data_IF_689332832313
#
_entry.id   IF_689332832313
#
_cell.length_a   1.000
_cell.length_b   1.000
_cell.length_c   1.000
_cell.angle_alpha   90.00
_cell.angle_beta   90.00
_cell.angle_gamma   90.00
#
_symmetry.space_group_name_H-M   'P 1'
#
loop_
_entity.id
_entity.type
_entity.pdbx_description
1 polymer ?
#
# COMPACT_ATOMS: atom_id res chain seq x y z
N UNK A 1 -21.76 18.23 22.30
CA UNK A 1 -21.25 18.69 22.16
C UNK A 1 -19.94 17.99 21.32
N UNK A 2 -20.46 16.57 20.31
CA UNK A 2 -19.36 15.21 19.85
C UNK A 2 -19.18 15.69 18.75
N UNK A 3 -17.54 15.95 18.42
CA UNK A 3 -16.58 15.65 18.07
C UNK A 3 -16.38 14.70 16.86
N UNK A 4 -16.74 14.67 15.38
CA UNK A 4 -16.88 12.97 15.14
C UNK A 4 -15.11 13.09 14.91
N UNK A 5 -14.44 12.21 15.02
CA UNK A 5 -12.81 11.89 14.44
C UNK A 5 -13.26 11.01 13.29
N UNK A 6 -12.58 11.58 12.46
CA UNK A 6 -12.76 11.35 10.94
C UNK A 6 -11.52 10.07 11.22
N UNK A 7 -11.63 8.97 11.51
CA UNK A 7 -10.91 7.62 11.14
C UNK A 7 -10.97 6.91 10.00
N UNK A 8 -9.60 6.90 9.48
CA UNK A 8 -9.51 5.95 7.93
C UNK A 8 -10.65 5.98 6.94
N UNK A 9 -10.22 6.78 5.83
CA UNK A 9 -10.83 6.64 4.49
C UNK A 9 -10.20 5.53 3.93
N UNK A 10 -11.05 4.60 4.13
CA UNK A 10 -11.65 3.26 2.78
C UNK A 10 -12.61 3.53 2.40
N UNK A 11 -11.67 4.55 0.40
CA UNK A 11 -12.43 4.57 -0.28
C UNK A 11 -13.04 3.01 -0.83
N UNK A 12 -14.19 2.40 -0.67
CA UNK A 12 -14.45 1.15 -1.05
C UNK A 12 -14.86 2.16 -2.37
N UNK A 13 -13.62 1.22 -3.67
CA UNK A 13 -13.99 1.31 -5.01
C UNK A 13 -15.09 0.68 -5.07
N UNK A 14 -16.48 1.14 -5.58
CA UNK A 14 -17.43 0.46 -6.02
C UNK A 14 -17.54 0.33 -7.33
N UNK A 15 -16.99 -1.23 -7.55
CA UNK A 15 -16.89 -2.08 -8.65
C UNK A 15 -18.60 -2.12 -8.88
N UNK A 16 -19.44 -1.69 -9.66
CA UNK A 16 -20.55 -1.92 -10.32
C UNK A 16 -20.56 -3.65 -10.80
N UNK A 17 -20.48 -4.46 -9.90
CA UNK A 17 -20.60 -6.25 -10.37
C UNK A 17 -22.04 -6.34 -11.63
N UNK A 18 -21.47 -5.72 -13.14
CA UNK A 18 -22.50 -6.29 -13.54
C UNK A 18 -22.32 -7.44 -14.01
N UNK A 19 -23.59 -8.42 -13.44
CA UNK A 19 -23.44 -9.60 -13.76
C UNK A 19 -23.62 -9.74 -15.06
N UNK A 20 -22.89 -10.24 -16.10
CA UNK A 20 -23.37 -10.59 -17.15
C UNK A 20 -23.88 -12.01 -17.05
N UNK A 21 -25.50 -12.38 -17.60
CA UNK A 21 -26.07 -13.33 -17.47
C UNK A 21 -25.16 -14.29 -18.29
N UNK A 22 -24.23 -15.20 -17.82
CA UNK A 22 -23.77 -16.47 -18.66
C UNK A 22 -24.77 -17.20 -19.00
N UNK A 23 -25.55 -17.67 -20.30
CA UNK A 23 -26.55 -18.69 -20.22
C UNK A 23 -26.14 -19.90 -20.11
N UNK A 24 -24.98 -19.90 -19.60
CA UNK A 24 -24.32 -21.36 -18.83
C UNK A 24 -24.50 -21.86 -17.81
N UNK A 25 -25.00 -21.07 -16.72
CA UNK A 25 -25.89 -20.94 -15.07
C UNK A 25 -26.71 -21.62 -15.41
N UNK A 26 -27.41 -23.03 -15.49
CA UNK A 26 -28.33 -23.78 -14.99
C UNK A 26 -29.09 -23.20 -14.20
N UNK A 27 -30.11 -22.83 -14.21
CA UNK A 27 -31.52 -22.30 -12.70
C UNK A 27 -31.28 -23.87 -11.98
N UNK A 28 -31.02 -24.81 -11.78
CA UNK A 28 -31.05 -25.93 -10.99
C UNK A 28 -29.72 -25.51 -10.42
N UNK A 29 -28.51 -24.88 -10.77
CA UNK A 29 -27.50 -24.21 -10.04
C UNK A 29 -27.95 -23.44 -8.73
N UNK A 30 -28.81 -23.13 -9.25
CA UNK A 30 -29.53 -21.55 -7.87
C UNK A 30 -30.36 -22.22 -7.15
N UNK A 31 -31.33 -22.56 -7.30
CA UNK A 31 -31.93 -23.78 -6.41
C UNK A 31 -31.05 -24.67 -5.62
N UNK A 32 -30.17 -25.31 -5.91
CA UNK A 32 -29.02 -26.72 -5.28
C UNK A 32 -28.47 -25.36 -4.14
N UNK A 33 -27.74 -24.15 -4.25
CA UNK A 33 -27.19 -22.96 -3.72
C UNK A 33 -28.20 -22.87 -2.36
N UNK A 34 -29.33 -22.23 -2.91
CA UNK A 34 -30.77 -21.82 -2.17
C UNK A 34 -30.94 -22.79 -0.85
N UNK A 35 -31.23 -24.18 -1.24
CA UNK A 35 -31.47 -25.17 -0.32
C UNK A 35 -30.30 -25.75 0.27
N UNK A 36 -29.20 -26.01 -0.02
CA UNK A 36 -27.75 -26.52 0.77
C UNK A 36 -27.53 -25.81 1.74
N UNK A 37 -27.51 -25.87 3.26
CA UNK A 37 -27.02 -25.38 4.38
C UNK A 37 -25.94 -24.89 4.24
N UNK A 38 -25.62 -23.69 4.31
CA UNK A 38 -24.31 -22.77 4.01
C UNK A 38 -23.58 -23.31 4.81
N UNK A 39 -22.34 -24.15 4.54
CA UNK A 39 -21.13 -25.07 5.27
C UNK A 39 -20.48 -24.15 6.67
N UNK A 40 -20.13 -24.91 7.30
CA UNK A 40 -20.00 -24.14 8.46
C UNK A 40 -18.17 -23.49 8.03
N UNK A 41 -18.48 -22.31 8.00
CA UNK A 41 -17.49 -21.38 7.52
C UNK A 41 -16.03 -21.49 8.69
N UNK A 42 -15.04 -22.49 8.05
CA UNK A 42 -13.71 -22.38 9.61
C UNK A 42 -12.55 -20.74 9.29
N UNK A 43 -13.03 -20.37 10.34
CA UNK A 43 -11.92 -18.84 9.73
C UNK A 43 -10.35 -19.51 9.28
N UNK A 44 -9.98 -18.56 8.78
CA UNK A 44 -8.58 -19.00 7.79
C UNK A 44 -7.52 -19.40 9.17
N UNK A 45 -7.71 -18.86 10.10
CA UNK A 45 -6.44 -19.38 11.18
C UNK A 45 -6.62 -20.90 11.98
N UNK A 46 -7.77 -21.68 11.95
CA UNK A 46 -8.35 -22.76 12.48
C UNK A 46 -7.96 -24.02 10.70
N UNK A 47 -7.96 -23.24 9.79
CA UNK A 47 -7.44 -24.19 8.56
C UNK A 47 -6.30 -24.08 7.80
N UNK A 48 -5.79 -22.99 7.72
CA UNK A 48 -5.06 -22.27 7.03
C UNK A 48 -3.15 -22.62 7.63
N UNK A 49 -3.54 -22.71 9.23
CA UNK A 49 -2.06 -22.77 9.49
C UNK A 49 -1.96 -24.43 10.17
N UNK A 50 -1.11 -25.08 9.64
CA UNK A 50 -1.15 -26.33 10.46
C UNK A 50 -0.48 -26.63 11.34
N UNK A 51 -0.08 -27.53 12.52
CA UNK A 51 -0.14 -27.73 13.52
C UNK A 51 1.76 -27.62 13.67
N UNK A 52 2.36 -28.19 12.89
CA UNK A 52 3.83 -28.16 12.59
C UNK A 52 4.48 -26.91 12.34
N UNK A 53 3.54 -25.70 11.61
CA UNK A 53 3.69 -24.01 11.52
C UNK A 53 3.50 -23.43 12.61
N UNK A 54 2.18 -23.81 13.39
CA UNK A 54 2.01 -22.91 15.26
C UNK A 54 3.01 -23.07 15.87
N UNK A 55 3.64 -24.88 15.99
CA UNK A 55 4.80 -24.95 16.61
C UNK A 55 6.26 -24.29 16.65
N UNK A 56 6.66 -24.13 14.98
CA UNK A 56 7.38 -23.76 14.69
C UNK A 56 7.55 -21.67 15.37
N UNK A 57 6.14 -21.30 15.01
CA UNK A 57 6.23 -19.91 15.15
C UNK A 57 6.36 -19.82 16.94
N UNK A 58 5.65 -21.09 17.78
CA UNK A 58 5.96 -21.09 19.43
C UNK A 58 7.68 -20.74 19.66
N UNK A 59 8.09 -21.98 19.00
CA UNK A 59 9.92 -22.23 18.85
C UNK A 59 10.30 -20.84 18.50
N UNK A 60 10.39 -20.20 17.50
CA UNK A 60 10.51 -19.01 17.39
C UNK A 60 10.79 -18.18 18.46
N UNK A 61 9.91 -17.47 19.11
CA UNK A 61 8.74 -17.08 20.03
C UNK A 61 10.05 -16.61 21.34
N UNK A 62 9.88 -18.09 21.49
CA UNK A 62 10.72 -18.50 22.38
C UNK A 62 12.47 -18.21 22.84
N UNK A 63 12.79 -18.62 21.05
CA UNK A 63 14.21 -17.96 20.87
C UNK A 63 14.39 -16.55 21.14
N UNK A 64 13.24 -15.62 20.81
CA UNK A 64 13.32 -14.24 20.93
C UNK A 64 13.39 -14.08 19.49
N UNK A 65 13.06 -15.19 18.18
CA UNK A 65 13.07 -14.34 17.09
C UNK A 65 12.01 -13.73 16.21
N UNK A 66 11.75 -13.05 15.94
CA UNK A 66 10.35 -12.66 15.04
C UNK A 66 10.72 -12.88 13.41
N UNK A 67 11.62 -13.24 13.09
CA UNK A 67 12.15 -13.88 11.50
C UNK A 67 11.57 -15.15 11.58
N UNK A 68 10.45 -15.48 11.20
CA UNK A 68 9.90 -17.10 10.50
C UNK A 68 10.63 -17.41 9.86
N UNK A 69 10.98 -18.14 9.18
CA UNK A 69 11.76 -19.31 7.58
C UNK A 69 10.03 -20.08 7.72
N UNK A 70 10.22 -20.24 6.15
CA UNK A 70 9.19 -20.79 5.62
C UNK A 70 8.89 -22.86 6.52
N UNK A 71 7.90 -23.06 6.56
CA UNK A 71 7.46 -24.29 7.39
C UNK A 71 6.32 -25.04 6.83
N UNK A 72 6.56 -26.26 6.08
CA UNK A 72 7.91 -26.68 5.44
C UNK A 72 8.50 -25.30 4.13
N UNK A 73 9.70 -26.12 3.70
CA UNK A 73 10.45 -25.39 2.68
C UNK A 73 9.77 -25.02 1.72
N UNK A 74 8.67 -25.86 0.85
CA UNK A 74 8.01 -25.89 -0.16
C UNK A 74 6.60 -25.11 0.14
N UNK A 75 6.62 -24.44 1.47
CA UNK A 75 5.30 -23.41 1.19
C UNK A 75 4.95 -22.04 0.65
N UNK A 76 3.29 -22.10 0.27
CA UNK A 76 3.64 -21.13 -0.76
C UNK A 76 3.60 -19.65 0.57
N UNK A 77 4.16 -18.34 -0.43
CA UNK A 77 3.77 -17.19 -0.09
C UNK A 77 2.89 -17.09 0.85
N UNK A 78 1.62 -16.77 0.18
CA UNK A 78 0.22 -16.63 0.78
C UNK A 78 0.40 -17.47 2.50
N UNK A 79 0.25 -18.66 2.55
CA UNK A 79 0.53 -19.43 3.78
C UNK A 79 1.78 -18.94 4.67
N UNK A 80 3.25 -18.37 3.57
CA UNK A 80 3.82 -17.75 4.79
C UNK A 80 3.67 -16.68 5.09
N UNK A 81 2.99 -15.34 4.50
CA UNK A 81 2.48 -14.34 4.70
C UNK A 81 1.55 -14.33 5.98
N UNK A 82 0.58 -15.46 5.93
CA UNK A 82 -0.57 -15.48 6.82
C UNK A 82 -0.07 -15.82 8.03
N UNK A 83 1.00 -16.72 8.20
CA UNK A 83 1.63 -17.27 8.72
C UNK A 83 2.42 -16.44 9.82
N UNK A 84 3.40 -15.62 9.26
CA UNK A 84 4.03 -14.43 9.52
C UNK A 84 3.36 -13.39 10.32
N UNK A 85 1.57 -12.56 10.07
CA UNK A 85 0.53 -11.90 10.61
C UNK A 85 0.40 -12.88 11.60
N UNK A 86 0.01 -14.16 11.83
CA UNK A 86 -0.08 -14.73 13.06
C UNK A 86 0.41 -14.52 13.90
N UNK A 87 1.65 -14.91 13.73
CA UNK A 87 2.36 -15.30 14.50
C UNK A 87 2.83 -13.50 15.05
N UNK A 88 3.40 -12.33 14.69
CA UNK A 88 2.69 -10.93 14.73
C UNK A 88 1.95 -11.23 15.95
N UNK A 89 0.49 -11.08 15.35
CA UNK A 89 -0.70 -10.90 16.50
C UNK A 89 -0.72 -11.83 17.50
N UNK A 90 -0.10 -13.04 18.00
CA UNK A 90 0.31 -13.96 18.61
C UNK A 90 1.09 -13.25 19.95
N UNK A 91 1.95 -12.91 19.31
CA UNK A 91 3.39 -11.92 20.07
C UNK A 91 2.73 -10.13 20.73
N UNK A 92 1.95 -10.32 19.66
CA UNK A 92 1.21 -8.90 20.37
C UNK A 92 0.12 -8.90 21.57
N UNK A 93 -1.02 -10.46 21.48
CA UNK A 93 -1.75 -10.69 22.35
C UNK A 93 -0.79 -11.13 23.80
N UNK A 94 0.36 -12.39 23.52
CA UNK A 94 0.92 -12.47 25.00
C UNK A 94 1.94 -11.02 24.98
N UNK A 95 2.23 -10.15 24.54
CA UNK A 95 2.81 -8.87 25.30
C UNK A 95 1.76 -7.75 25.97
N UNK A 96 0.74 -7.93 25.22
CA UNK A 96 -0.71 -7.10 25.85
C UNK A 96 -2.02 -7.80 26.74
N UNK A 97 -1.37 -9.14 27.02
CA UNK A 97 -2.21 -9.51 27.75
C UNK A 97 -3.68 -9.81 27.26
N UNK A 98 -3.59 -10.18 25.65
CA UNK A 98 -5.10 -10.28 25.13
C UNK A 98 -5.30 -11.36 24.73
N UNK A 99 -6.69 -12.07 25.28
CA UNK A 99 -7.25 -13.31 25.55
C UNK A 99 -7.52 -13.39 23.20
N UNK A 100 -7.38 -12.94 22.23
CA UNK A 100 -7.74 -13.11 20.93
C UNK A 100 -8.06 -14.71 20.64
N UNK A 101 -8.69 -14.72 19.64
CA UNK A 101 -8.73 -16.06 18.97
C UNK A 101 -7.69 -16.86 18.19
N UNK A 102 -6.61 -15.66 18.40
CA UNK A 102 -5.38 -15.93 17.66
C UNK A 102 -4.63 -16.95 18.91
N UNK A 103 -4.48 -16.00 20.18
CA UNK A 103 -4.34 -16.95 21.25
C UNK A 103 -5.03 -17.71 21.54
N UNK A 104 -6.10 -18.16 21.41
CA UNK A 104 -7.01 -19.41 21.87
C UNK A 104 -6.15 -20.20 21.02
N UNK A 105 -6.06 -20.28 19.79
CA UNK A 105 -5.79 -20.97 18.52
C UNK A 105 -4.32 -21.42 18.57
N UNK A 106 -3.21 -21.29 19.47
CA UNK A 106 -2.06 -21.17 19.66
C UNK A 106 -1.76 -21.68 20.99
N UNK A 107 -2.82 -21.43 21.83
CA UNK A 107 -2.58 -22.12 23.47
C UNK A 107 -2.68 -23.48 23.60
N UNK A 108 -2.56 -24.54 22.87
CA UNK A 108 -2.43 -26.10 22.98
C UNK A 108 -1.24 -26.23 22.50
N UNK A 109 -0.40 -25.30 21.92
CA UNK A 109 1.40 -25.58 21.47
C UNK A 109 1.67 -24.53 22.65
N UNK A 110 1.37 -23.74 23.40
CA UNK A 110 1.96 -22.88 25.05
C UNK A 110 2.37 -23.71 25.86
N UNK A 111 3.36 -24.00 26.35
CA UNK A 111 3.36 -24.75 27.82
C UNK A 111 3.32 -23.70 29.08
N UNK A 112 3.12 -24.27 30.01
CA UNK A 112 3.25 -23.11 31.33
C UNK A 112 4.84 -22.38 31.52
N UNK A 113 4.70 -21.53 31.69
CA UNK A 113 5.46 -20.37 31.45
C UNK A 113 6.14 -19.84 30.38
N UNK A 114 5.64 -20.75 29.04
CA UNK A 114 6.14 -20.30 27.92
C UNK A 114 5.61 -18.99 27.58
N UNK A 115 4.48 -17.92 28.01
CA UNK A 115 3.84 -16.95 27.31
C UNK A 115 4.61 -15.55 28.37
N UNK A 116 5.07 -16.17 29.46
CA UNK A 116 5.94 -15.35 30.66
C UNK A 116 7.68 -15.44 30.01
N UNK A 117 7.75 -16.27 29.55
CA UNK A 117 9.50 -16.34 28.40
C UNK A 117 9.29 -15.64 27.24
N UNK A 118 8.27 -15.98 26.76
CA UNK A 118 7.94 -14.62 25.19
C UNK A 118 8.24 -13.17 25.45
N UNK A 119 7.32 -12.97 26.58
CA UNK A 119 7.12 -11.39 27.20
C UNK A 119 8.57 -10.79 27.83
N UNK A 120 9.12 -12.15 28.30
CA UNK A 120 10.73 -11.19 28.70
C UNK A 120 11.54 -11.04 27.26
N UNK A 121 11.53 -11.96 26.57
CA UNK A 121 12.34 -12.02 25.75
C UNK A 121 12.06 -10.45 24.57
N UNK A 122 10.73 -10.06 24.53
CA UNK A 122 10.83 -8.73 23.63
C UNK A 122 9.90 -7.48 24.68
N UNK A 123 10.34 -7.50 25.88
CA UNK A 123 9.82 -6.53 27.02
C UNK A 123 10.88 -5.28 26.75
N UNK A 124 12.23 -5.91 26.56
CA UNK A 124 13.60 -4.86 26.57
C UNK A 124 14.27 -4.69 25.16
N UNK A 125 13.07 -4.81 24.11
CA UNK A 125 13.12 -4.06 22.91
C UNK A 125 12.57 -2.71 22.80
N UNK A 126 13.62 -1.89 22.38
CA UNK A 126 13.16 -0.25 22.74
C UNK A 126 12.01 0.35 21.82
N UNK A 127 11.24 -0.64 20.93
CA UNK A 127 10.07 -0.95 20.20
C UNK A 127 9.15 -2.05 20.98
N UNK A 128 7.95 -1.39 21.36
CA UNK A 128 7.04 -2.35 21.74
C UNK A 128 6.17 -2.78 20.44
N UNK A 129 5.51 -3.83 20.27
CA UNK A 129 4.55 -4.34 19.11
C UNK A 129 3.34 -3.41 18.53
N UNK A 130 4.14 -2.67 18.01
CA UNK A 130 2.74 -1.39 17.46
C UNK A 130 1.79 -2.38 17.13
N UNK A 131 0.61 -1.59 16.33
CA UNK A 131 -0.68 -1.83 16.04
C UNK A 131 -0.87 -2.23 14.34
N UNK A 132 0.34 -2.10 13.85
CA UNK A 132 0.64 -2.53 12.72
C UNK A 132 0.98 -4.29 12.83
N UNK A 133 0.12 -4.71 11.94
CA UNK A 133 0.31 -6.42 12.19
C UNK A 133 1.18 -6.94 10.62
N UNK A 134 1.53 -5.63 9.63
CA UNK A 134 2.21 -6.29 7.99
C UNK A 134 3.91 -5.87 8.40
N UNK A 135 4.40 -5.44 9.49
CA UNK A 135 6.01 -5.29 9.86
C UNK A 135 5.91 -5.60 11.40
N UNK A 136 7.28 -6.19 11.21
CA UNK A 136 7.57 -7.31 12.20
C UNK A 136 8.37 -5.77 13.79
N UNK A 137 8.29 -6.20 14.52
CA UNK A 137 9.18 -5.16 15.53
C UNK A 137 10.16 -4.97 14.91
N UNK A 138 11.56 -5.84 14.15
CA UNK A 138 12.78 -5.79 14.04
C UNK A 138 12.91 -4.53 12.92
N UNK A 139 12.00 -4.45 11.96
CA UNK A 139 11.50 -4.23 10.79
C UNK A 139 11.39 -2.42 11.72
N UNK A 140 10.79 -2.56 12.38
CA UNK A 140 10.28 -0.58 13.13
C UNK A 140 11.28 -0.42 14.10
N UNK A 141 12.12 -1.12 14.96
CA UNK A 141 14.11 -0.93 15.24
C UNK A 141 14.55 -0.34 14.12
N UNK A 142 14.90 -0.85 13.04
CA UNK A 142 15.90 -0.52 11.98
C UNK A 142 15.07 0.75 11.10
N UNK A 143 14.04 1.17 10.93
CA UNK A 143 13.37 1.97 10.47
C UNK A 143 13.37 3.20 11.45
N UNK A 144 13.30 3.46 12.44
CA UNK A 144 13.66 4.01 13.98
C UNK A 144 15.26 4.66 13.85
N UNK A 145 15.80 3.55 13.86
CA UNK A 145 17.30 3.81 13.80
C UNK A 145 17.79 4.39 12.54
N UNK A 146 17.38 3.95 11.45
CA UNK A 146 17.19 4.90 9.93
C UNK A 146 17.20 6.21 9.54
N UNK A 147 15.56 6.35 10.50
CA UNK A 147 15.45 7.80 10.26
C UNK A 147 15.84 8.41 11.32
N UNK A 148 16.37 7.81 12.77
CA UNK A 148 17.44 9.06 13.70
C UNK A 148 19.10 9.32 13.12
N UNK A 149 18.94 8.47 12.03
CA UNK A 149 20.43 8.83 11.46
C UNK A 149 19.71 9.84 9.85
N UNK A 150 19.15 10.43 9.92
CA UNK A 150 18.64 11.12 8.69
C UNK A 150 18.22 10.60 7.82
N UNK A 151 17.37 9.76 7.48
CA UNK A 151 16.90 9.25 6.68
C UNK A 151 15.76 9.63 6.07
N UNK A 152 15.01 10.24 5.10
CA UNK A 152 14.48 11.05 4.77
C UNK A 152 14.00 10.81 2.80
N UNK A 153 12.82 11.34 2.60
CA UNK A 153 12.62 11.21 1.50
C UNK A 153 13.10 11.71 0.51
N UNK A 154 13.19 11.10 -1.10
CA UNK A 154 13.99 12.06 -2.17
C UNK A 154 13.76 13.25 -1.91
N UNK A 155 14.44 14.26 -2.45
CA UNK A 155 14.27 15.71 -2.58
C UNK A 155 13.59 15.95 -4.01
N UNK A 156 12.12 16.78 -4.14
CA UNK A 156 11.57 17.17 -5.48
C UNK A 156 12.26 18.85 -5.64
N UNK A 157 12.54 18.58 -6.91
CA UNK A 157 12.94 20.16 -7.99
C UNK A 157 12.03 20.77 -7.79
N UNK A 158 12.14 22.11 -8.10
CA UNK A 158 11.11 23.12 -8.42
C UNK A 158 10.10 22.80 -9.13
N UNK A 159 10.05 21.82 -10.06
CA UNK A 159 8.80 21.39 -10.97
C UNK A 159 7.99 19.86 -10.32
N UNK A 160 8.51 19.43 -9.05
CA UNK A 160 8.14 18.31 -8.52
C UNK A 160 8.82 16.94 -9.15
N UNK A 161 9.54 16.82 -9.65
CA UNK A 161 10.18 16.38 -10.07
C UNK A 161 11.08 15.72 -9.37
N UNK A 162 11.91 14.05 -9.45
CA UNK A 162 12.68 13.33 -8.48
C UNK A 162 13.96 12.92 -9.45
N UNK A 163 14.94 12.95 -9.24
CA UNK A 163 15.98 12.19 -9.40
C UNK A 163 15.72 10.23 -9.49
N UNK A 164 15.86 9.90 -10.29
CA UNK A 164 15.79 8.50 -10.58
C UNK A 164 16.51 8.16 -9.38
N UNK A 165 18.15 8.11 -9.52
CA UNK A 165 18.81 7.58 -8.36
C UNK A 165 18.55 7.97 -7.02
N UNK A 166 18.53 9.49 -6.88
CA UNK A 166 17.88 9.15 -5.81
C UNK A 166 16.70 8.53 -4.86
N UNK A 167 15.67 8.47 -6.04
CA UNK A 167 14.42 7.42 -5.13
C UNK A 167 14.95 6.19 -5.25
N UNK A 168 15.73 5.63 -6.67
CA UNK A 168 16.40 3.97 -6.45
C UNK A 168 17.76 3.76 -5.06
N UNK A 169 18.11 4.93 -4.55
CA UNK A 169 18.55 4.63 -3.32
C UNK A 169 17.74 4.56 -1.61
N UNK A 170 16.76 5.45 -1.89
CA UNK A 170 15.90 5.49 -1.06
C UNK A 170 15.14 4.21 -0.81
N UNK A 171 14.73 3.63 -2.04
CA UNK A 171 13.64 2.25 -2.53
C UNK A 171 15.10 1.14 -1.73
N UNK A 172 16.36 1.23 -2.03
CA UNK A 172 17.39 0.00 -1.83
C UNK A 172 17.56 0.37 -0.08
N UNK A 173 17.71 1.64 0.56
CA UNK A 173 17.29 1.74 2.31
C UNK A 173 16.37 0.78 2.61
N UNK A 174 14.81 1.23 2.26
CA UNK A 174 14.13 1.22 2.51
C UNK A 174 14.31 -0.53 2.21
N UNK A 175 14.46 -1.25 1.04
CA UNK A 175 15.05 -2.95 0.94
C UNK A 175 15.40 -3.61 2.09
N UNK A 176 16.09 -2.78 2.49
CA UNK A 176 17.36 -3.38 3.65
C UNK A 176 16.41 -3.77 5.18
N UNK A 177 15.98 -2.39 5.46
CA UNK A 177 15.19 -2.36 6.58
C UNK A 177 13.70 -3.25 6.75
N UNK A 178 12.92 -3.27 5.90
CA UNK A 178 12.01 -3.88 5.55
C UNK A 178 12.03 -5.09 4.59
N UNK A 179 13.47 -5.80 4.72
CA UNK A 179 13.81 -6.81 4.29
C UNK A 179 13.33 -7.64 3.31
N UNK A 180 13.11 -6.41 2.06
CA UNK A 180 12.22 -6.97 1.46
C UNK A 180 12.21 -8.34 0.64
N UNK A 181 14.12 -8.48 0.35
CA UNK A 181 14.35 -9.64 -0.08
C UNK A 181 14.20 -11.06 0.31
N UNK A 182 13.46 -10.84 1.68
CA UNK A 182 12.96 -12.09 2.69
C UNK A 182 11.49 -12.19 2.27
N UNK A 183 11.10 -10.61 2.75
CA UNK A 183 9.16 -11.04 2.28
C UNK A 183 8.65 -10.16 1.41
N UNK A 184 9.04 -9.81 0.72
CA UNK A 184 8.52 -9.65 -1.44
C UNK A 184 9.65 -10.36 -2.24
N UNK A 185 9.98 -11.59 -2.19
CA UNK A 185 10.66 -12.60 -2.56
C UNK A 185 10.21 -11.93 -4.59
N UNK A 186 8.89 -12.09 -4.39
CA UNK A 186 8.88 -12.29 -5.74
C UNK A 186 8.61 -10.61 -6.35
N UNK A 187 8.49 -10.00 -5.81
CA UNK A 187 8.00 -8.46 -6.01
C UNK A 187 9.10 -6.98 -5.50
N UNK A 188 8.91 -6.63 -4.38
CA UNK A 188 9.95 -5.62 -3.99
C UNK A 188 11.40 -6.02 -4.26
N UNK A 189 11.73 -7.11 -3.22
CA UNK A 189 12.66 -7.81 -3.09
C UNK A 189 13.34 -8.79 -3.69
N UNK A 190 12.39 -8.90 -5.02
CA UNK A 190 13.12 -9.61 -6.32
C UNK A 190 14.55 -9.66 -7.11
N UNK A 191 15.69 -10.21 -6.45
CA UNK A 191 17.06 -10.07 -6.54
C UNK A 191 17.29 -11.37 -7.91
N UNK A 192 17.54 -10.59 -9.49
CA UNK A 192 18.21 -11.15 -10.14
C UNK A 192 19.06 -12.59 -10.22
N UNK A 193 19.28 -13.86 -10.29
CA UNK A 193 20.21 -14.10 -9.93
C UNK A 193 21.62 -14.40 -10.79
N UNK A 194 21.27 -13.52 -12.02
CA UNK A 194 22.35 -13.10 -12.85
C UNK A 194 23.38 -12.23 -12.67
N UNK A 195 22.72 -11.09 -12.12
CA UNK A 195 23.18 -9.85 -11.68
C UNK A 195 23.33 -9.25 -10.37
N UNK A 196 22.54 -10.02 -9.31
CA UNK A 196 22.05 -9.56 -7.95
C UNK A 196 21.71 -8.48 -8.12
N UNK A 197 20.95 -8.09 -8.74
CA UNK A 197 20.28 -6.47 -8.37
C UNK A 197 18.79 -6.75 -8.66
N UNK A 198 18.37 -5.72 -8.54
CA UNK A 198 16.21 -5.38 -7.94
C UNK A 198 16.28 -4.98 -9.84
N UNK A 199 16.32 -6.02 -10.23
CA UNK A 199 15.32 -5.86 -12.11
C UNK A 199 14.08 -4.98 -11.70
N UNK A 200 13.21 -5.99 -10.48
CA UNK A 200 11.80 -5.28 -10.83
C UNK A 200 11.45 -4.08 -9.94
N UNK A 201 12.28 -3.68 -8.75
CA UNK A 201 12.28 -2.64 -7.99
C UNK A 201 12.83 -1.13 -8.82
N UNK A 202 13.57 -1.35 -9.89
CA UNK A 202 14.23 -0.60 -10.86
C UNK A 202 13.06 0.01 -12.02
N UNK A 203 12.01 -1.26 -11.76
CA UNK A 203 11.21 -0.54 -13.23
C UNK A 203 10.02 -0.51 -12.42
N UNK A 204 9.69 -0.62 -10.59
CA UNK A 204 8.85 -0.02 -10.38
C UNK A 204 8.91 1.06 -9.90
N UNK A 205 10.42 1.89 -9.75
CA UNK A 205 10.77 3.02 -9.41
C UNK A 205 10.48 4.10 -10.90
N UNK A 206 10.77 3.67 -11.76
CA UNK A 206 10.04 4.20 -13.34
C UNK A 206 8.83 4.46 -13.30
N UNK A 207 7.81 3.73 -12.69
CA UNK A 207 6.51 3.68 -12.88
C UNK A 207 5.80 4.61 -11.53
N UNK A 208 6.71 4.59 -10.35
CA UNK A 208 6.49 5.10 -9.44
C UNK A 208 6.71 6.74 -9.45
N UNK A 209 7.20 7.29 -10.15
CA UNK A 209 7.96 8.40 -10.73
C UNK A 209 6.80 9.13 -11.74
N UNK A 210 6.34 8.48 -12.42
CA UNK A 210 5.87 8.81 -13.39
C UNK A 210 4.13 9.10 -12.75
N UNK A 211 3.60 7.71 -11.90
CA UNK A 211 2.29 8.04 -10.94
C UNK A 211 2.62 9.61 -10.33
N UNK A 212 3.31 9.66 -9.40
CA UNK A 212 3.57 11.29 -8.30
C UNK A 212 3.57 12.26 -9.79
N UNK A 213 4.42 12.10 -10.84
CA UNK A 213 4.20 13.36 -11.40
C UNK A 213 3.04 13.86 -12.22
N UNK A 214 1.65 12.62 -12.11
CA UNK A 214 0.70 13.05 -12.53
C UNK A 214 0.53 12.96 -13.91
N UNK A 215 0.53 12.33 -14.73
CA UNK A 215 0.70 12.02 -16.26
C UNK A 215 -0.56 11.50 -16.60
N UNK A 216 -1.01 10.81 -15.91
CA UNK A 216 -2.20 10.15 -15.92
C UNK A 216 -2.08 8.64 -16.66
N UNK A 217 -2.93 7.56 -16.11
CA UNK A 217 -2.55 6.15 -16.58
C UNK A 217 -2.38 5.79 -18.01
N UNK A 218 -2.75 6.59 -19.21
CA UNK A 218 -2.55 6.52 -20.45
C UNK A 218 -1.41 6.76 -20.92
N UNK A 219 -0.33 8.18 -20.27
CA UNK A 219 0.70 8.15 -20.21
C UNK A 219 1.84 6.81 -19.85
N UNK A 220 1.50 6.75 -18.58
CA UNK A 220 1.96 5.41 -18.09
C UNK A 220 2.23 4.20 -19.47
N UNK A 221 0.98 4.04 -19.63
CA UNK A 221 0.59 2.59 -20.37
C UNK A 221 1.36 2.52 -21.77
N UNK A 222 1.65 3.71 -21.92
CA UNK A 222 2.37 4.17 -23.09
C UNK A 222 3.45 3.89 -23.14
N UNK A 223 4.21 4.53 -22.23
CA UNK A 223 5.71 5.11 -22.07
C UNK A 223 5.83 2.93 -21.89
N UNK A 224 5.14 2.00 -21.17
CA UNK A 224 5.48 0.99 -20.97
C UNK A 224 5.75 0.38 -22.50
N UNK A 225 4.83 0.41 -23.01
CA UNK A 225 4.36 0.09 -25.03
C UNK A 225 5.98 0.72 -25.33
N UNK A 226 5.81 1.88 -25.48
CA UNK A 226 7.44 2.50 -26.26
C UNK A 226 8.49 1.41 -25.21
N UNK A 227 8.79 1.54 -24.10
CA UNK A 227 9.91 1.03 -24.09
C UNK A 227 9.94 -1.03 -24.14
N UNK A 228 8.99 -1.79 -24.57
CA UNK A 228 8.76 -3.03 -25.11
C UNK A 228 9.57 -2.92 -26.75
N UNK A 229 8.29 -1.92 -27.03
CA UNK A 229 9.36 -1.47 -28.55
C UNK A 229 10.28 -1.17 -28.62
N UNK A 230 11.23 -0.54 -28.19
CA UNK A 230 12.59 -0.27 -28.38
C UNK A 230 13.30 -0.86 -27.64
N UNK A 231 12.85 -1.99 -26.70
CA UNK A 231 13.51 -3.51 -26.35
C UNK A 231 12.54 -4.98 -26.79
N UNK A 232 12.82 -5.33 -27.57
CA UNK A 232 11.72 -6.22 -27.99
C UNK A 232 11.83 -7.94 -27.37
N UNK A 233 13.51 -7.70 -27.15
CA UNK A 233 13.81 -8.67 -26.55
C UNK A 233 13.60 -8.90 -24.88
N UNK A 234 13.45 -7.92 -24.50
CA UNK A 234 12.57 -7.95 -22.95
C UNK A 234 11.60 -8.94 -23.33
N UNK A 235 10.63 -9.38 -23.89
CA UNK A 235 9.62 -10.35 -24.28
C UNK A 235 8.42 -10.04 -23.49
N UNK A 236 7.33 -10.88 -23.50
CA UNK A 236 6.23 -10.39 -22.74
C UNK A 236 5.79 -11.64 -22.34
N UNK A 237 5.18 -11.84 -21.35
CA UNK A 237 4.51 -13.65 -21.21
C UNK A 237 2.75 -13.87 -21.36
N UNK A 238 2.76 -15.04 -22.36
CA UNK A 238 1.66 -14.78 -23.30
C UNK A 238 1.58 -16.38 -22.50
N UNK A 239 0.19 -16.39 -22.02
CA UNK A 239 -0.40 -18.22 -21.60
C UNK A 239 1.15 -19.33 -21.45
N UNK A 240 1.32 -18.40 -20.25
CA UNK A 240 2.69 -18.72 -19.34
C UNK A 240 4.08 -19.43 -20.07
N UNK A 241 4.36 -18.75 -21.53
CA UNK A 241 5.22 -18.32 -22.12
C UNK A 241 5.66 -17.18 -22.33
N UNK A 242 6.96 -17.25 -22.41
CA UNK A 242 8.22 -15.95 -22.66
C UNK A 242 7.95 -15.74 -23.94
N UNK A 243 7.46 -15.15 -24.86
CA UNK A 243 7.66 -14.54 -26.11
C UNK A 243 8.33 -13.41 -26.40
N UNK A 244 8.97 -13.52 -27.18
CA UNK A 244 9.88 -11.81 -27.97
C UNK A 244 8.57 -10.47 -28.40
N UNK A 245 8.66 -9.42 -28.01
CA UNK A 245 7.89 -8.44 -28.09
C UNK A 245 7.22 -7.96 -29.78
N UNK A 246 6.33 -8.02 -30.21
CA UNK A 246 6.31 -8.29 -31.52
C UNK A 246 5.00 -6.31 -31.91
N UNK A 247 4.81 -6.25 -30.64
CA UNK A 247 4.09 -4.98 -30.85
C UNK A 247 2.45 -5.25 -31.62
N UNK A 248 2.20 -6.63 -31.39
CA UNK A 248 0.80 -6.69 -31.57
C UNK A 248 -0.16 -6.32 -30.53
N UNK A 249 -1.56 -5.91 -30.80
CA UNK A 249 -2.50 -6.03 -30.41
C UNK A 249 -2.63 -6.61 -28.81
N UNK A 250 -2.94 -7.79 -28.93
CA UNK A 250 -1.93 -8.97 -28.18
C UNK A 250 -1.07 -9.11 -26.76
N UNK A 251 -0.21 -8.37 -27.56
CA UNK A 251 1.13 -7.72 -26.67
C UNK A 251 1.10 -6.74 -26.29
N UNK A 252 0.57 -5.48 -27.02
CA UNK A 252 0.07 -4.19 -26.20
C UNK A 252 -0.90 -4.51 -24.92
N UNK A 253 -2.22 -5.36 -25.35
CA UNK A 253 -2.83 -5.58 -24.08
C UNK A 253 -2.18 -6.49 -22.51
N UNK A 254 -1.12 -7.32 -23.15
CA UNK A 254 -0.06 -7.90 -21.72
C UNK A 254 0.40 -6.65 -21.23
N UNK A 255 1.33 -6.08 -21.69
CA UNK A 255 2.02 -4.87 -21.18
C UNK A 255 0.92 -3.59 -20.67
N UNK A 256 -0.43 -3.42 -21.21
CA UNK A 256 -1.19 -2.72 -20.39
C UNK A 256 -1.70 -3.49 -19.12
N UNK A 257 -2.11 -4.63 -19.09
CA UNK A 257 -2.78 -5.57 -17.99
C UNK A 257 -1.36 -5.44 -16.66
N UNK A 258 -0.25 -5.96 -17.22
CA UNK A 258 0.63 -6.09 -16.52
C UNK A 258 1.31 -5.22 -15.71
N UNK A 259 1.36 -3.49 -16.28
CA UNK A 259 1.60 -2.12 -15.99
C UNK A 259 0.51 -1.68 -15.22
N UNK A 260 -1.01 -2.11 -15.67
CA UNK A 260 -2.19 -1.94 -14.20
C UNK A 260 -1.54 -2.61 -13.12
N UNK A 261 -1.62 -4.24 -12.89
CA UNK A 261 -1.54 -4.91 -11.68
C UNK A 261 -0.75 -4.11 -11.01
N UNK A 262 0.90 -3.79 -11.67
CA UNK A 262 2.17 -2.99 -10.94
C UNK A 262 1.45 -1.94 -9.89
N UNK A 263 0.87 -0.96 -10.63
CA UNK A 263 0.12 0.11 -9.93
C UNK A 263 -0.44 0.03 -9.01
N UNK A 264 -1.27 -1.18 -9.28
CA UNK A 264 -2.41 -1.63 -7.88
C UNK A 264 -2.00 -1.94 -6.95
N UNK A 265 -1.22 -3.46 -7.22
CA UNK A 265 -0.88 -4.41 -6.19
C UNK A 265 0.65 -4.20 -5.70
N UNK A 266 1.46 -3.22 -6.24
CA UNK A 266 2.97 -2.62 -6.16
C UNK A 266 3.01 -1.27 -5.73
N UNK A 267 2.78 -0.26 -6.29
CA UNK A 267 2.49 1.27 -5.77
C UNK A 267 1.57 1.48 -5.01
N UNK A 268 0.14 1.42 -5.09
CA UNK A 268 -0.85 1.71 -4.24
C UNK A 268 -1.03 0.57 -3.16
N UNK A 269 -0.30 -0.11 -3.17
CA UNK A 269 -0.95 -1.39 -2.32
C UNK A 269 0.91 -1.35 -1.26
N UNK A 270 1.64 -1.90 -1.94
CA UNK A 270 3.10 -2.65 -1.33
C UNK A 270 3.36 -1.29 -0.69
N UNK A 271 4.24 -0.32 -2.03
CA UNK A 271 4.54 0.89 -1.55
C UNK A 271 3.87 1.71 -0.61
N UNK A 272 2.91 2.27 -1.09
CA UNK A 272 2.12 3.22 -0.78
C UNK A 272 2.35 2.66 1.28
N UNK A 273 2.05 1.42 1.63
CA UNK A 273 1.64 1.09 2.99
C UNK A 273 3.18 1.32 3.56
N UNK A 274 4.41 0.86 2.83
CA UNK A 274 5.51 1.17 3.27
C UNK A 274 5.81 2.43 3.55
N UNK A 275 5.32 3.32 2.94
CA UNK A 275 5.77 4.95 3.13
C UNK A 275 4.91 5.45 4.00
N UNK A 276 3.39 4.83 4.63
CA UNK A 276 2.29 5.63 5.18
C UNK A 276 3.61 5.05 6.97
N UNK A 277 3.75 3.65 6.78
CA UNK A 277 4.93 3.59 8.04
C UNK A 277 5.93 4.45 8.24
N UNK A 278 7.03 4.66 6.93
CA UNK A 278 7.55 5.66 6.97
C UNK A 278 7.37 7.01 7.42
N UNK A 279 6.44 7.63 7.11
CA UNK A 279 5.60 8.66 7.35
C UNK A 279 5.33 9.04 8.96
N UNK A 280 4.45 7.88 9.19
CA UNK A 280 4.10 7.52 10.49
C UNK A 280 5.43 8.16 11.23
N UNK A 281 6.44 7.49 11.62
CA UNK A 281 7.79 7.36 12.13
C UNK A 281 8.24 8.02 12.13
N UNK A 282 8.47 9.04 10.84
CA UNK A 282 9.07 10.25 10.83
C UNK A 282 8.63 11.38 11.80
N UNK A 283 7.09 11.42 11.82
CA UNK A 283 6.37 12.33 12.43
C UNK A 283 6.08 11.93 13.98
N UNK A 284 6.59 10.38 14.50
CA UNK A 284 6.42 10.21 15.88
C UNK A 284 8.44 10.63 16.36
N UNK A 285 9.11 10.26 15.38
CA UNK A 285 10.20 10.85 16.33
C UNK A 285 10.69 12.15 16.02
N UNK A 286 10.19 13.23 14.88
CA UNK A 286 10.49 14.60 14.94
C UNK A 286 9.08 15.10 16.11
N UNK A 287 8.09 14.52 16.30
CA UNK A 287 6.90 15.11 16.97
C UNK A 287 6.09 16.42 16.19
N UNK A 288 5.91 16.00 14.64
CA UNK A 288 5.04 16.66 13.88
C UNK A 288 3.83 15.79 13.85
N UNK A 289 2.57 16.69 13.17
CA UNK A 289 1.37 16.07 12.72
C UNK A 289 1.55 15.95 11.27
N UNK A 290 2.05 17.11 10.24
CA UNK A 290 2.49 17.08 9.11
C UNK A 290 3.64 17.43 8.73
N UNK A 291 3.89 17.23 7.67
CA UNK A 291 5.69 17.43 7.13
C UNK A 291 5.35 17.84 5.50
N UNK A 292 6.32 18.34 5.19
CA UNK A 292 6.84 18.60 3.62
C UNK A 292 7.34 17.68 3.04
N UNK A 293 7.19 17.21 1.71
CA UNK A 293 7.62 16.08 0.95
C UNK A 293 7.36 14.27 1.82
N UNK A 294 5.85 14.42 2.14
CA UNK A 294 5.61 13.53 1.91
C UNK A 294 5.07 12.40 0.96
N UNK A 295 5.96 11.42 0.33
CA UNK A 295 5.52 10.71 -0.37
C UNK A 295 4.40 9.67 -0.39
N UNK A 296 3.92 9.22 1.30
CA UNK A 296 2.83 8.37 1.21
C UNK A 296 1.82 9.46 0.50
N UNK A 297 1.24 10.83 0.75
CA UNK A 297 0.50 11.58 0.16
C UNK A 297 0.65 11.76 -1.07
N UNK A 298 1.95 11.87 -1.82
CA UNK A 298 2.26 11.76 -3.35
C UNK A 298 1.70 10.88 -4.22
N UNK A 299 2.13 9.20 -3.52
CA UNK A 299 1.18 7.96 -3.83
C UNK A 299 -0.23 8.26 -3.86
N UNK A 300 -0.82 8.10 -2.28
CA UNK A 300 -2.29 8.13 -2.43
C UNK A 300 -2.95 9.38 -3.95
N UNK A 301 -2.31 10.20 -3.73
CA UNK A 301 -2.97 11.09 -4.75
C UNK A 301 -2.42 10.96 -6.62
N UNK A 302 -1.51 10.03 -6.43
CA UNK A 302 -0.83 10.22 -7.73
C UNK A 302 -0.70 11.52 -8.05
N UNK A 303 -0.04 12.53 -7.46
CA UNK A 303 0.74 13.54 -7.91
C UNK A 303 1.38 14.56 -6.97
N UNK A 304 2.63 15.19 -7.17
CA UNK A 304 3.13 16.05 -6.55
C UNK A 304 2.32 17.54 -6.41
N UNK A 305 1.73 17.37 -7.32
CA UNK A 305 0.83 18.94 -7.24
C UNK A 305 0.34 19.56 -5.84
N UNK A 306 0.65 20.22 -5.15
CA UNK A 306 -0.14 20.94 -3.82
C UNK A 306 -1.49 21.07 -3.82
N UNK A 307 -1.99 22.05 -5.17
CA UNK A 307 -3.05 22.33 -5.27
C UNK A 307 -4.33 20.84 -5.35
N UNK A 308 -4.02 19.83 -6.29
CA UNK A 308 -4.53 19.02 -6.41
C UNK A 308 -4.57 17.96 -5.37
N UNK A 309 -3.29 17.97 -4.76
CA UNK A 309 -4.11 17.08 -3.33
C UNK A 309 -4.67 18.01 -2.32
N UNK A 310 -4.54 19.19 -2.34
CA UNK A 310 -5.53 19.66 -1.16
C UNK A 310 -7.05 19.40 -1.76
N UNK A 311 -7.54 19.68 -3.04
CA UNK A 311 -8.49 19.49 -3.25
C UNK A 311 -9.24 18.07 -3.51
N UNK A 312 -8.46 17.11 -3.75
CA UNK A 312 -8.81 15.69 -3.37
C UNK A 312 -9.07 15.43 -1.72
N UNK A 313 -8.09 15.87 -0.86
CA UNK A 313 -7.98 15.41 0.06
C UNK A 313 -9.48 16.04 1.13
N UNK A 314 -9.51 17.34 0.52
CA UNK A 314 -10.70 18.22 0.92
C UNK A 314 -12.13 17.37 0.63
N UNK A 315 -12.15 16.62 -0.56
CA UNK A 315 -13.24 15.90 -0.87
C UNK A 315 -13.87 15.82 -2.11
N UNK A 316 -13.02 16.63 -3.21
CA UNK A 316 -13.04 17.19 -4.84
C UNK A 316 -12.83 15.24 -5.24
N UNK A 317 -13.64 15.29 -6.92
CA UNK A 317 -13.53 14.48 -7.18
C UNK A 317 -12.11 14.96 -8.43
N UNK A 318 -11.26 13.94 -9.14
CA UNK A 318 -10.17 13.94 -10.25
C UNK A 318 -10.60 15.04 -11.41
N UNK A 319 -11.83 15.10 -11.51
CA UNK A 319 -12.46 15.46 -12.40
C UNK A 319 -12.53 17.32 -12.51
N UNK A 320 -13.25 17.36 -11.02
CA UNK A 320 -13.52 18.48 -10.32
C UNK A 320 -12.02 19.31 -9.73
N UNK A 321 -11.03 18.71 -9.21
CA UNK A 321 -9.86 18.87 -8.89
C UNK A 321 -9.00 19.47 -10.68
N UNK A 322 -9.21 18.67 -11.17
CA UNK A 322 -8.38 19.29 -12.82
C UNK A 322 -9.00 20.53 -13.44
N UNK A 323 -10.36 20.52 -13.60
CA UNK A 323 -11.36 21.95 -13.85
C UNK A 323 -10.37 22.96 -12.74
N UNK A 324 -10.47 22.69 -11.45
CA UNK A 324 -10.34 24.15 -10.72
C UNK A 324 -8.76 24.61 -11.10
N UNK A 325 -7.78 23.34 -11.28
CA UNK A 325 -6.71 23.13 -11.58
C UNK A 325 -6.41 24.46 -12.87
N UNK A 326 -7.08 24.13 -13.85
CA UNK A 326 -6.95 25.10 -15.07
C UNK A 326 -7.39 26.00 -15.36
N UNK A 327 -8.71 26.35 -14.35
CA UNK A 327 -9.38 27.93 -13.99
C UNK A 327 -8.42 28.35 -12.56
N UNK A 328 -7.00 27.90 -12.49
CA UNK A 328 -6.34 28.29 -11.48
C UNK A 328 -6.65 30.09 -11.19
N UNK A 329 -6.95 30.83 -11.90
CA UNK A 329 -6.75 32.59 -11.90
C UNK A 329 -8.02 32.93 -11.48
N UNK A 330 -9.32 32.17 -11.48
CA UNK A 330 -10.39 32.64 -11.21
C UNK A 330 -10.82 32.14 -10.14
N UNK A 331 -10.44 30.85 -9.55
CA UNK A 331 -10.55 30.27 -8.36
C UNK A 331 -10.29 29.76 -7.10
N UNK A 332 -8.71 30.18 -7.33
CA UNK A 332 -7.14 29.74 -6.41
C UNK A 332 -6.96 31.13 -5.59
N UNK A 333 -6.92 31.39 -4.58
CA UNK A 333 -5.80 32.06 -4.37
C UNK A 333 -4.92 31.52 -3.04
N UNK A 334 -3.92 32.19 -3.11
CA UNK A 334 -2.30 31.68 -2.59
C UNK A 334 -2.43 33.16 -1.67
N UNK A 335 -2.46 32.59 -0.31
CA UNK A 335 -2.52 33.70 0.97
C UNK A 335 -1.10 34.63 1.39
N UNK A 336 -0.51 35.78 1.76
CA UNK A 336 0.62 35.65 2.12
C UNK A 336 1.24 34.62 2.98
N UNK A 337 0.75 33.91 3.86
CA UNK A 337 1.52 33.06 4.32
C UNK A 337 1.90 31.64 3.37
N UNK A 338 1.61 31.93 2.12
CA UNK A 338 1.86 30.45 1.21
C UNK A 338 0.62 29.56 1.09
N UNK A 339 -0.35 29.49 2.05
CA UNK A 339 -1.70 28.75 1.44
C UNK A 339 -2.65 29.03 0.84
N UNK A 340 -2.82 28.12 0.17
CA UNK A 340 -3.73 27.53 -1.05
C UNK A 340 -5.54 27.40 -0.04
N UNK A 341 -6.65 28.54 -0.41
CA UNK A 341 -7.25 28.50 -0.79
C UNK A 341 -8.33 28.81 -1.60
N UNK A 342 -9.70 28.26 -1.67
CA UNK A 342 -10.31 28.46 -2.65
C UNK A 342 -11.86 29.60 -2.74
N UNK A 343 -12.03 30.49 -3.89
CA UNK A 343 -13.08 31.37 -3.68
C UNK A 343 -14.43 30.69 -3.84
N UNK A 344 -15.55 31.29 -2.94
CA UNK A 344 -16.87 30.91 -2.71
C UNK A 344 -17.27 30.70 -4.38
N UNK A 345 -16.68 31.38 -5.20
CA UNK A 345 -17.30 31.73 -6.70
C UNK A 345 -17.37 30.64 -7.13
N UNK A 346 -16.74 29.29 -6.62
CA UNK A 346 -16.69 27.97 -6.80
C UNK A 346 -18.50 27.45 -6.87
N UNK A 347 -19.11 28.20 -6.08
CA UNK A 347 -20.59 27.91 -5.76
C UNK A 347 -21.49 28.10 -6.40
N UNK A 348 -20.86 28.99 -7.72
CA UNK A 348 -21.69 29.32 -9.04
C UNK A 348 -20.93 28.99 -10.19
N UNK A 349 -19.54 28.28 -9.97
CA UNK A 349 -19.36 27.99 -11.00
C UNK A 349 -20.11 27.67 -12.20
N UNK A 350 -19.77 27.66 -13.52
CA UNK A 350 -20.33 26.92 -14.60
C UNK A 350 -20.04 25.90 -14.81
N UNK A 351 -19.38 25.19 -14.06
CA UNK A 351 -19.34 23.41 -14.12
C UNK A 351 -20.11 23.09 -13.37
N UNK A 352 -21.14 22.30 -13.44
CA UNK A 352 -22.48 22.05 -12.49
C UNK A 352 -21.46 21.38 -11.09
N UNK A 353 -20.65 20.32 -11.90
CA UNK A 353 -20.10 19.25 -11.23
C UNK A 353 -19.05 19.63 -9.56
N UNK A 354 -18.19 20.88 -10.02
CA UNK A 354 -17.91 21.81 -9.34
C UNK A 354 -18.69 22.78 -8.45
N UNK A 355 -19.55 23.11 -8.76
CA UNK A 355 -20.07 23.95 -7.70
C UNK A 355 -21.39 23.26 -7.00
N UNK A 356 -21.68 22.37 -7.47
CA UNK A 356 -22.30 20.78 -6.00
C UNK A 356 -21.05 20.34 -5.57
N UNK A 357 -20.26 19.84 -5.60
CA UNK A 357 -19.05 19.39 -4.99
C UNK A 357 -18.71 20.19 -3.88
N UNK A 358 -18.60 21.89 -4.78
CA UNK A 358 -17.78 22.53 -3.90
C UNK A 358 -19.03 22.93 -3.02
N UNK A 359 -20.24 23.08 -2.73
CA UNK A 359 -21.45 22.90 -1.98
C UNK A 359 -21.13 22.00 -0.81
N UNK A 360 -20.86 20.86 -1.23
CA UNK A 360 -20.93 19.98 0.13
C UNK A 360 -19.68 19.93 1.14
N UNK A 361 -18.22 20.53 0.13
CA UNK A 361 -17.17 20.61 0.66
C UNK A 361 -17.25 21.97 1.73
N UNK A 362 -18.16 23.00 1.13
CA UNK A 362 -17.76 23.97 1.93
C UNK A 362 -18.57 24.01 3.57
N UNK A 363 -19.31 22.61 3.28
CA UNK A 363 -20.55 22.39 4.90
C UNK A 363 -19.16 21.78 5.81
N UNK A 364 -18.60 20.74 5.08
CA UNK A 364 -17.59 20.38 5.95
C UNK A 364 -16.24 20.57 6.55
N UNK A 365 -15.94 21.36 5.66
CA UNK A 365 -14.18 21.97 5.50
C UNK A 365 -14.66 23.53 5.10
N UNK A 366 -15.29 24.53 5.36
CA UNK A 366 -15.53 25.51 5.21
C UNK A 366 -13.94 26.73 5.44
N UNK A 367 -12.87 26.29 5.99
CA UNK A 367 -11.83 26.65 6.36
C UNK A 367 -11.17 26.90 4.98
N UNK A 368 -11.60 25.78 4.29
CA UNK A 368 -10.25 25.72 3.01
C UNK A 368 -10.81 27.24 1.61
N UNK A 369 -12.13 27.74 2.08
CA UNK A 369 -12.67 28.68 1.28
C UNK A 369 -12.09 29.78 2.14
N UNK A 370 -12.73 30.89 1.06
CA UNK A 370 -12.19 32.32 1.58
C UNK A 370 -13.14 33.21 0.17
N UNK A 371 -13.31 34.42 0.97
CA UNK A 371 -14.52 35.24 0.07
C UNK A 371 -15.91 35.01 -0.46
#
# INVERSE_FOLDING_TARGET
MVKPLYQKGWRVFNFHFSLQYDEKVKEEKFEELLKEKVPAQKLSIESELTNAQKKSVVKALLEGKIEFDKHPKSQSEESYTLMRKFALILLRDITKGRDSLVHKEFAPFLQEGDEAKIKANFEEKSTKPDDDINVSVDQTENLTTAIAKGMHYPVLDANGNVSYDDLMDFLERMCRIFKWEKYERQTLGRVSKKTGKHGMLRWYAVILIQWIQGTGLSHIMNKAIEFKQNNPDSGVQVNGKQERYNDSREHRNVVIADTLEVIENVILFSISNYFLRFSNEYKRLHNLETFQNDWYEYVEYGTTNPLTILLQRSGFSRETSTYIRQHKSEYVVITQSGNIKLRRSLLRSRNIGVARESADIQYNVPEIFVD
#
